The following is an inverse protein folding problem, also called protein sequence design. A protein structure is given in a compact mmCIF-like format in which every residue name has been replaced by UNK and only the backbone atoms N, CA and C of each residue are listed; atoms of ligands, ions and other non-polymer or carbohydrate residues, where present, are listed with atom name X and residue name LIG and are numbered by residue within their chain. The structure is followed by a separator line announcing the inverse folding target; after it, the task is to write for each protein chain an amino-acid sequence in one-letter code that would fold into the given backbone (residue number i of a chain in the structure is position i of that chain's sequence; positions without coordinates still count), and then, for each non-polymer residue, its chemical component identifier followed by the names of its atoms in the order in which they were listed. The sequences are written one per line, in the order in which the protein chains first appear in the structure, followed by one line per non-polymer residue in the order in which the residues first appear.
data_IF_652750090254
#
_entry.id   IF_652750090254
#
_cell.length_a   1.000
_cell.length_b   1.000
_cell.length_c   1.000
_cell.angle_alpha   90.00
_cell.angle_beta   90.00
_cell.angle_gamma   90.00
#
_symmetry.space_group_name_H-M   'P 1'
#
loop_
_entity.id
_entity.type
_entity.pdbx_description
1 polymer ?
#
# COMPACT_ATOMS: atom_id res chain seq x y z
N UNK A 1 -7.28 -21.57 -80.76
CA UNK A 1 -6.14 -21.58 -81.07
C UNK A 1 -4.69 -21.59 -80.12
N UNK A 2 -4.30 -22.08 -79.82
CA UNK A 2 -2.85 -22.32 -79.28
C UNK A 2 -2.10 -20.68 -78.84
N UNK A 3 -1.31 -20.70 -77.77
CA UNK A 3 -0.48 -21.27 -76.69
C UNK A 3 -1.10 -20.19 -75.69
N UNK A 4 -0.68 -20.86 -74.08
CA UNK A 4 0.13 -21.37 -73.07
C UNK A 4 1.62 -20.36 -72.99
N UNK A 5 1.83 -19.85 -71.79
CA UNK A 5 2.78 -20.38 -70.72
C UNK A 5 2.68 -19.57 -69.39
N UNK A 6 2.71 -20.46 -68.20
CA UNK A 6 1.97 -19.85 -67.27
C UNK A 6 3.06 -19.26 -65.52
N UNK A 7 3.14 -17.61 -65.62
CA UNK A 7 4.17 -17.84 -64.23
C UNK A 7 3.07 -18.28 -62.78
N UNK A 8 3.12 -18.87 -62.35
CA UNK A 8 2.65 -20.02 -61.54
C UNK A 8 3.94 -20.70 -60.91
N UNK A 9 5.13 -20.53 -59.84
CA UNK A 9 5.61 -21.53 -58.76
C UNK A 9 6.47 -20.70 -57.67
N UNK A 10 6.82 -19.39 -58.24
CA UNK A 10 8.21 -19.57 -57.64
C UNK A 10 7.55 -18.34 -56.43
N UNK A 11 6.77 -17.38 -55.86
CA UNK A 11 6.40 -16.65 -55.24
C UNK A 11 5.24 -16.83 -54.22
N UNK A 12 4.93 -18.77 -53.98
CA UNK A 12 4.44 -18.86 -52.36
C UNK A 12 5.09 -20.46 -52.14
N UNK A 13 6.59 -20.22 -52.39
CA UNK A 13 7.07 -20.98 -50.85
C UNK A 13 7.99 -20.25 -50.36
N UNK A 14 7.99 -19.36 -50.18
CA UNK A 14 8.97 -18.31 -49.61
C UNK A 14 8.35 -17.99 -48.14
N UNK A 15 7.22 -18.01 -48.05
CA UNK A 15 6.45 -17.38 -46.36
C UNK A 15 6.46 -18.64 -45.75
N UNK A 16 6.97 -19.83 -45.79
CA UNK A 16 6.07 -21.08 -44.48
C UNK A 16 7.32 -21.60 -43.97
N UNK A 17 8.35 -21.22 -44.13
CA UNK A 17 9.71 -22.29 -43.60
C UNK A 17 10.60 -20.90 -42.75
N UNK A 18 10.40 -19.85 -42.80
CA UNK A 18 11.18 -19.01 -41.75
C UNK A 18 10.66 -18.51 -40.34
N UNK A 19 10.77 -19.89 -39.38
CA UNK A 19 10.88 -19.07 -37.63
C UNK A 19 10.87 -20.89 -36.86
N UNK A 20 11.64 -21.62 -37.35
CA UNK A 20 12.03 -22.50 -36.10
C UNK A 20 13.76 -22.55 -36.00
N UNK A 21 14.86 -22.47 -37.25
CA UNK A 21 15.81 -22.75 -37.44
C UNK A 21 16.70 -21.62 -37.00
N UNK A 22 16.29 -20.36 -35.91
CA UNK A 22 17.52 -19.64 -35.36
C UNK A 22 17.37 -19.74 -34.11
N UNK A 23 16.72 -20.77 -33.41
CA UNK A 23 16.59 -20.71 -32.04
C UNK A 23 17.63 -21.92 -31.50
N UNK A 24 18.26 -22.87 -32.16
CA UNK A 24 19.20 -23.78 -31.84
C UNK A 24 20.74 -23.66 -32.02
N UNK A 25 20.90 -22.68 -32.43
CA UNK A 25 22.83 -22.49 -32.58
C UNK A 25 23.62 -21.53 -31.70
N UNK A 26 22.50 -21.02 -31.14
CA UNK A 26 23.19 -19.83 -30.41
C UNK A 26 22.97 -20.11 -28.66
N UNK A 27 22.45 -21.51 -28.28
CA UNK A 27 23.12 -22.11 -26.74
C UNK A 27 24.29 -23.31 -26.58
N UNK A 28 24.85 -22.92 -28.18
CA UNK A 28 26.25 -23.96 -28.02
C UNK A 28 28.14 -23.17 -28.41
N UNK A 29 27.85 -21.56 -28.20
CA UNK A 29 29.40 -21.02 -28.35
C UNK A 29 29.62 -19.99 -27.51
N UNK A 30 28.82 -20.00 -25.86
CA UNK A 30 28.86 -18.86 -25.32
C UNK A 30 29.98 -19.02 -24.22
N UNK A 31 30.27 -20.64 -23.76
CA UNK A 31 31.06 -20.67 -22.64
C UNK A 31 32.75 -20.79 -23.17
N UNK A 32 32.96 -20.56 -24.82
CA UNK A 32 34.56 -20.66 -25.62
C UNK A 32 34.65 -18.97 -25.53
N UNK A 33 34.55 -17.73 -25.10
CA UNK A 33 35.36 -16.63 -24.88
C UNK A 33 35.60 -16.13 -23.54
N UNK A 34 35.16 -16.74 -22.64
CA UNK A 34 35.22 -16.51 -21.42
C UNK A 34 36.60 -17.01 -20.70
N UNK A 35 37.22 -18.48 -21.64
CA UNK A 35 38.28 -18.78 -21.03
C UNK A 35 39.55 -18.59 -22.19
N UNK A 36 39.36 -17.89 -22.93
CA UNK A 36 40.78 -16.85 -23.88
C UNK A 36 41.06 -15.65 -23.16
N UNK A 37 40.94 -15.23 -21.98
CA UNK A 37 40.94 -13.93 -21.74
C UNK A 37 42.19 -13.96 -19.96
N UNK A 38 42.08 -15.38 -19.61
CA UNK A 38 42.72 -15.99 -18.06
C UNK A 38 44.12 -16.28 -18.31
N UNK A 39 44.45 -16.18 -19.75
CA UNK A 39 45.41 -17.59 -19.51
C UNK A 39 46.52 -16.41 -20.09
N UNK A 40 47.25 -15.39 -19.96
CA UNK A 40 48.08 -14.88 -20.20
C UNK A 40 48.25 -13.52 -19.35
N UNK A 41 48.98 -14.10 -18.17
CA UNK A 41 50.01 -13.33 -17.35
C UNK A 41 51.28 -13.03 -17.89
N UNK A 42 51.52 -11.53 -18.30
CA UNK A 42 52.51 -10.74 -18.62
C UNK A 42 53.10 -9.62 -18.10
N UNK A 43 53.90 -9.35 -16.92
CA UNK A 43 54.75 -8.33 -16.04
C UNK A 43 55.38 -7.63 -17.17
N UNK A 44 55.22 -6.16 -16.96
CA UNK A 44 56.39 -4.89 -16.66
C UNK A 44 56.11 -3.83 -16.62
N UNK A 45 56.87 -3.13 -15.72
CA UNK A 45 57.63 -1.58 -15.88
C UNK A 45 57.05 -0.49 -16.13
N UNK A 46 57.13 0.65 -15.27
CA UNK A 46 57.10 2.30 -15.92
C UNK A 46 57.22 2.84 -16.56
N UNK A 47 56.31 4.17 -17.03
CA UNK A 47 57.16 4.98 -17.20
C UNK A 47 55.46 6.64 -17.00
N UNK A 48 55.80 7.26 -16.12
CA UNK A 48 54.86 8.59 -15.64
C UNK A 48 54.66 9.03 -16.70
N UNK A 49 53.13 9.60 -16.36
CA UNK A 49 52.88 11.02 -16.90
C UNK A 49 52.03 11.64 -16.03
N UNK A 50 51.87 12.90 -15.26
CA UNK A 50 50.76 13.34 -14.60
C UNK A 50 50.38 13.87 -15.20
N UNK A 51 48.64 14.12 -15.21
CA UNK A 51 47.91 14.64 -15.92
C UNK A 51 46.71 14.97 -14.88
N UNK A 52 46.74 15.69 -13.93
CA UNK A 52 45.65 16.35 -12.90
C UNK A 52 44.00 15.96 -13.77
N UNK A 53 43.47 15.62 -13.18
CA UNK A 53 42.02 15.49 -13.24
C UNK A 53 41.28 15.67 -12.20
N UNK A 54 40.60 17.16 -11.55
CA UNK A 54 39.92 17.64 -11.15
C UNK A 54 38.90 16.24 -10.88
N UNK A 55 38.64 15.64 -9.98
CA UNK A 55 37.07 15.10 -9.51
C UNK A 55 36.39 15.65 -8.90
N UNK A 56 35.59 16.28 -8.95
CA UNK A 56 34.79 17.04 -8.37
C UNK A 56 34.39 16.20 -6.82
N UNK A 57 34.58 17.01 -6.06
CA UNK A 57 34.23 16.47 -4.39
C UNK A 57 32.99 16.52 -4.51
N UNK A 58 31.80 15.66 -4.69
CA UNK A 58 30.83 15.88 -4.36
C UNK A 58 30.90 15.25 -2.47
N UNK A 59 31.29 16.35 -1.98
CA UNK A 59 30.62 16.53 -0.80
C UNK A 59 29.25 15.95 -0.52
N UNK A 60 29.36 14.76 -0.27
CA UNK A 60 28.46 14.30 0.55
C UNK A 60 28.72 15.01 1.65
N UNK A 61 27.71 16.11 1.80
CA UNK A 61 26.88 16.61 3.47
C UNK A 61 25.93 15.29 3.53
N UNK A 62 26.52 14.24 4.23
CA UNK A 62 25.42 13.68 5.47
C UNK A 62 24.59 14.69 6.20
N UNK A 63 23.97 14.88 5.97
CA UNK A 63 23.22 15.99 6.96
C UNK A 63 22.57 15.01 7.87
N UNK A 64 23.24 14.75 8.68
CA UNK A 64 23.45 14.25 10.46
C UNK A 64 21.40 14.90 10.40
N UNK A 65 20.56 14.08 10.08
CA UNK A 65 19.29 14.18 10.22
C UNK A 65 18.69 13.76 11.52
N UNK A 66 19.24 14.72 12.45
CA UNK A 66 19.22 14.20 13.90
C UNK A 66 17.97 14.92 14.49
N UNK A 67 17.14 15.41 13.22
CA UNK A 67 15.59 16.08 13.91
C UNK A 67 14.66 14.41 13.84
N UNK A 68 14.04 14.94 15.09
CA UNK A 68 13.07 14.06 15.93
C UNK A 68 12.28 13.68 14.96
N UNK A 69 11.77 12.64 14.55
CA UNK A 69 10.48 11.88 13.59
C UNK A 69 9.33 12.33 14.13
N UNK A 70 8.64 13.29 13.93
CA UNK A 70 6.92 13.78 14.27
C UNK A 70 6.04 12.68 13.53
N UNK A 71 4.89 11.77 14.07
CA UNK A 71 4.60 10.90 13.71
C UNK A 71 2.80 11.77 12.89
N UNK A 72 3.16 12.48 12.19
CA UNK A 72 2.27 13.61 11.09
C UNK A 72 0.73 12.69 11.01
N UNK A 73 1.06 11.05 10.31
CA UNK A 73 0.21 10.09 10.13
C UNK A 73 0.56 8.50 10.45
N UNK A 74 -0.49 8.21 11.09
CA UNK A 74 -0.33 7.21 11.69
C UNK A 74 -1.52 6.07 11.40
N UNK A 75 -0.96 4.85 11.39
CA UNK A 75 -2.15 4.03 11.10
C UNK A 75 -2.14 2.82 12.06
N UNK A 76 -3.28 3.03 12.88
CA UNK A 76 -3.18 2.22 14.55
C UNK A 76 -4.14 0.83 14.07
N UNK A 77 -3.49 -0.05 13.92
CA UNK A 77 -4.04 -1.90 13.56
C UNK A 77 -4.05 -2.01 15.21
N UNK A 78 -5.57 -1.63 15.20
CA UNK A 78 -5.51 -2.30 17.35
C UNK A 78 -6.06 -3.30 16.83
N UNK A 79 -6.55 -4.15 16.17
CA UNK A 79 -6.86 -5.80 16.14
C UNK A 79 -6.05 -6.38 15.15
N UNK A 80 -6.06 -7.36 15.16
CA UNK A 80 -5.51 -8.45 13.70
C UNK A 80 -6.74 -9.30 13.87
N UNK A 81 -8.08 -9.35 14.43
CA UNK A 81 -8.80 -10.44 13.81
C UNK A 81 -9.86 -9.88 12.81
N UNK A 82 -9.78 -10.48 11.75
CA UNK A 82 -10.30 -10.27 10.29
C UNK A 82 -11.67 -11.43 10.23
N UNK A 83 -12.67 -11.13 9.15
CA UNK A 83 -13.22 -11.70 8.90
C UNK A 83 -13.28 -12.11 7.94
N UNK A 84 -12.10 -11.85 6.79
CA UNK A 84 -12.05 -12.22 5.23
C UNK A 84 -10.86 -13.32 5.39
N UNK A 85 -10.09 -13.79 4.23
CA UNK A 85 -9.26 -14.39 4.35
C UNK A 85 -8.32 -14.26 2.95
N UNK A 86 -8.03 -13.20 3.12
CA UNK A 86 -7.28 -12.97 1.69
C UNK A 86 -5.47 -13.65 1.76
N UNK A 87 -5.35 -13.99 0.59
CA UNK A 87 -4.20 -14.96 0.40
C UNK A 87 -2.88 -14.17 0.48
N UNK A 88 -3.37 -12.54 0.41
CA UNK A 88 -1.70 -11.67 0.51
C UNK A 88 -1.99 -10.78 2.10
N UNK A 89 -2.45 -11.35 2.50
CA UNK A 89 -2.82 -10.27 3.75
C UNK A 89 -1.56 -10.23 4.73
N UNK A 90 -1.30 -8.90 4.76
CA UNK A 90 0.82 -8.78 5.15
C UNK A 90 -0.14 -8.28 7.25
N UNK A 91 -1.39 -8.83 7.29
CA UNK A 91 -1.43 -8.00 8.39
C UNK A 91 -2.27 -9.17 9.70
N UNK A 92 -1.71 -10.32 9.39
CA UNK A 92 -2.40 -11.65 9.58
C UNK A 92 -3.19 -11.90 11.29
N UNK A 93 -4.41 -12.43 11.32
CA UNK A 93 -4.83 -13.00 12.64
C UNK A 93 -3.83 -13.67 14.00
N UNK A 94 -2.64 -13.08 13.97
CA UNK A 94 -1.46 -13.91 15.10
C UNK A 94 -1.79 -13.36 16.66
N UNK A 95 -2.70 -13.02 16.79
CA UNK A 95 -3.13 -12.47 18.04
C UNK A 95 -4.77 -12.24 18.01
N UNK A 96 -5.59 -12.72 19.26
CA UNK A 96 -7.25 -11.66 19.55
C UNK A 96 -7.07 -10.64 20.38
N UNK A 97 -5.81 -10.07 20.57
CA UNK A 97 -5.38 -9.04 21.43
C UNK A 97 -6.02 -7.77 21.12
N UNK A 98 -6.68 -6.95 22.06
CA UNK A 98 -7.06 -5.90 21.31
C UNK A 98 -6.76 -4.73 22.89
N UNK A 99 -6.22 -3.73 22.85
CA UNK A 99 -6.15 -2.56 24.13
C UNK A 99 -7.35 -2.60 25.23
N UNK A 100 -7.74 -2.40 26.30
CA UNK A 100 -8.52 -1.51 26.46
C UNK A 100 -8.96 -0.02 26.10
N UNK A 101 -10.53 0.15 26.42
CA UNK A 101 -10.61 1.26 25.38
C UNK A 101 -10.02 2.71 26.20
N UNK A 102 -9.18 2.62 27.27
CA UNK A 102 -8.90 3.85 28.35
C UNK A 102 -8.00 4.13 27.80
N UNK A 103 -6.71 2.84 27.74
CA UNK A 103 -5.19 2.54 27.52
C UNK A 103 -5.25 2.71 25.28
N UNK A 104 -5.98 2.66 24.69
CA UNK A 104 -5.65 3.13 23.63
C UNK A 104 -6.23 4.66 23.88
N UNK A 105 -7.00 5.26 24.52
CA UNK A 105 -7.18 6.44 24.34
C UNK A 105 -6.02 7.03 25.19
N UNK A 106 -5.47 6.64 26.40
CA UNK A 106 -4.62 7.20 26.18
C UNK A 106 -2.55 7.09 25.26
N UNK A 107 -2.56 5.96 24.54
CA UNK A 107 -1.74 5.89 23.44
C UNK A 107 -2.15 6.79 22.45
N UNK A 108 -3.53 7.52 22.33
CA UNK A 108 -3.58 7.90 20.91
C UNK A 108 -3.05 9.74 21.93
N UNK A 109 -3.54 10.08 22.43
CA UNK A 109 -2.93 11.29 23.11
C UNK A 109 -1.36 11.11 23.19
N UNK A 110 -0.72 10.58 23.71
CA UNK A 110 1.02 10.55 23.49
C UNK A 110 1.17 10.61 22.16
N UNK A 111 -0.03 10.17 20.84
CA UNK A 111 1.01 10.36 19.85
C UNK A 111 0.21 11.90 19.29
N UNK A 112 -0.88 12.36 19.66
CA UNK A 112 -1.39 13.99 19.87
C UNK A 112 -0.21 14.84 20.26
N UNK A 113 0.21 14.64 21.36
CA UNK A 113 1.50 15.39 22.03
C UNK A 113 2.56 15.16 21.41
N UNK A 114 2.85 14.42 20.69
CA UNK A 114 4.20 13.83 19.63
C UNK A 114 3.81 14.68 18.72
N UNK A 115 2.63 15.73 18.21
CA UNK A 115 2.71 15.70 17.03
C UNK A 115 1.75 15.73 15.93
N UNK A 116 1.06 14.59 16.13
CA UNK A 116 0.24 13.15 15.25
C UNK A 116 -1.30 14.69 14.91
N UNK A 117 -0.89 14.67 13.47
CA UNK A 117 -2.17 15.35 12.82
C UNK A 117 -3.33 14.56 12.26
N UNK A 118 -3.12 13.18 11.45
CA UNK A 118 -3.74 12.19 11.29
C UNK A 118 -3.59 10.62 12.55
N UNK A 119 -4.63 10.10 11.97
CA UNK A 119 -4.91 8.81 12.56
C UNK A 119 -6.18 8.00 11.37
N UNK A 120 -5.13 6.65 10.77
CA UNK A 120 -5.85 6.04 10.73
C UNK A 120 -6.47 4.61 10.97
N UNK A 121 -7.48 3.97 11.42
CA UNK A 121 -7.69 2.71 12.10
C UNK A 121 -7.81 2.05 10.97
N UNK A 122 -7.32 0.97 11.23
CA UNK A 122 -7.17 -0.34 10.38
C UNK A 122 -6.68 -1.71 11.31
N UNK A 123 -6.13 -2.75 10.75
CA UNK A 123 -6.00 -4.35 11.31
C UNK A 123 -6.50 -5.23 10.72
N UNK A 124 -7.22 -5.82 11.04
CA UNK A 124 -7.74 -7.17 10.70
C UNK A 124 -8.45 -6.91 9.84
N UNK A 125 -9.76 -6.71 10.52
CA UNK A 125 -11.13 -5.95 10.17
C UNK A 125 -11.60 -4.81 11.62
N UNK A 126 -11.83 -3.62 11.26
CA UNK A 126 -12.03 -2.58 12.61
C UNK A 126 -13.40 -2.68 13.20
N UNK A 127 -14.23 -3.33 12.03
CA UNK A 127 -16.01 -2.94 12.25
C UNK A 127 -16.11 -3.92 13.43
N UNK A 128 -15.03 -4.99 13.34
CA UNK A 128 -15.56 -6.64 14.03
C UNK A 128 -15.54 -6.51 15.99
N UNK A 129 -14.52 -5.68 16.17
CA UNK A 129 -13.81 -5.38 17.84
C UNK A 129 -15.61 -4.95 18.49
N UNK A 130 -16.37 -5.14 19.15
CA UNK A 130 -17.47 -4.57 20.46
C UNK A 130 -18.82 -4.05 18.83
N UNK A 131 -18.50 -5.16 17.96
CA UNK A 131 -19.86 -4.36 16.40
C UNK A 131 -19.46 -3.02 16.31
N UNK A 132 -18.35 -2.62 16.34
CA UNK A 132 -17.87 -1.53 15.63
C UNK A 132 -18.10 -0.56 16.80
N UNK A 133 -18.61 -0.99 17.87
CA UNK A 133 -18.56 0.32 19.20
C UNK A 133 -17.14 0.92 19.62
N UNK A 134 -16.73 0.51 19.62
CA UNK A 134 -15.00 0.15 20.26
C UNK A 134 -14.53 1.61 18.94
N UNK A 135 -14.47 1.23 17.91
CA UNK A 135 -13.77 2.05 16.74
C UNK A 135 -14.73 3.01 16.82
N UNK A 136 -16.33 3.29 16.62
CA UNK A 136 -16.93 4.53 16.90
C UNK A 136 -16.24 5.30 18.18
N UNK A 137 -15.78 4.93 19.13
CA UNK A 137 -15.75 5.39 20.28
C UNK A 137 -14.27 6.40 20.70
N UNK A 138 -13.26 5.30 19.30
CA UNK A 138 -11.82 5.96 19.15
C UNK A 138 -12.10 7.03 18.18
N UNK A 139 -12.86 7.01 17.04
CA UNK A 139 -12.78 8.08 16.28
C UNK A 139 -13.81 9.36 16.44
N UNK A 140 -14.41 9.14 17.95
CA UNK A 140 -15.16 10.25 18.59
C UNK A 140 -14.12 11.13 19.28
N UNK A 141 -13.45 10.55 19.90
CA UNK A 141 -12.48 10.96 20.63
C UNK A 141 -11.63 11.47 19.89
N UNK A 142 -10.93 10.52 19.04
CA UNK A 142 -9.78 11.22 18.09
C UNK A 142 -10.19 12.89 17.84
N UNK A 143 -11.46 12.97 16.94
CA UNK A 143 -12.11 14.41 16.31
C UNK A 143 -12.52 15.27 17.46
N UNK A 144 -13.25 14.82 18.47
CA UNK A 144 -13.81 15.73 19.30
C UNK A 144 -13.04 16.09 20.36
N UNK A 145 -12.28 15.28 21.19
CA UNK A 145 -11.68 15.78 22.31
C UNK A 145 -9.81 15.53 21.54
N UNK A 146 -9.21 15.00 20.71
CA UNK A 146 -8.07 15.64 20.66
C UNK A 146 -8.19 16.50 19.41
N UNK A 147 -8.61 16.70 18.59
CA UNK A 147 -8.90 17.92 17.42
C UNK A 147 -7.88 17.51 16.62
N UNK A 148 -7.84 16.39 16.07
CA UNK A 148 -6.95 16.00 15.19
C UNK A 148 -7.81 16.67 13.92
N UNK A 149 -6.87 17.42 12.70
CA UNK A 149 -7.19 17.55 11.37
C UNK A 149 -7.91 16.15 10.68
N UNK A 150 -7.79 15.11 11.24
CA UNK A 150 -7.89 13.89 10.17
C UNK A 150 -8.11 12.69 10.76
N UNK A 151 -9.32 12.35 10.95
CA UNK A 151 -9.66 10.74 11.40
C UNK A 151 -10.18 9.51 9.84
N UNK A 152 -9.28 8.49 9.89
CA UNK A 152 -9.88 8.13 8.74
C UNK A 152 -9.51 6.45 9.18
N UNK A 153 -10.53 5.67 8.15
CA UNK A 153 -10.78 4.36 8.81
C UNK A 153 -10.49 3.56 7.11
N UNK A 154 -9.68 2.50 7.54
CA UNK A 154 -9.50 1.27 6.26
C UNK A 154 -10.12 -0.33 6.52
N UNK A 155 -11.07 -0.60 5.66
CA UNK A 155 -12.25 -1.33 5.70
C UNK A 155 -12.55 -2.31 4.77
N UNK A 156 -12.62 -3.83 4.74
CA UNK A 156 -13.37 -4.39 4.04
C UNK A 156 -14.63 -4.29 3.56
N UNK A 157 -14.73 -3.34 4.45
CA UNK A 157 -16.63 -2.68 4.30
C UNK A 157 -17.80 -4.18 4.74
N UNK A 158 -17.53 -4.97 4.87
CA UNK A 158 -18.56 -6.36 5.14
C UNK A 158 -19.54 -6.39 6.55
N UNK A 159 -18.67 -5.43 7.26
CA UNK A 159 -19.59 -5.69 9.04
C UNK A 159 -20.35 -4.16 9.28
N UNK A 160 -19.86 -3.22 8.14
CA UNK A 160 -20.34 -1.59 8.41
C UNK A 160 -22.19 -1.63 8.34
N UNK A 161 -22.26 -0.78 9.09
CA UNK A 161 -24.13 -1.07 9.34
C UNK A 161 -24.41 0.79 9.46
N UNK A 162 -25.64 1.05 8.49
CA UNK A 162 -25.97 2.40 8.23
C UNK A 162 -26.16 2.87 9.89
N UNK A 163 -26.18 2.36 10.70
CA UNK A 163 -26.07 2.77 11.99
C UNK A 163 -24.97 3.14 12.48
N UNK A 164 -23.93 3.00 12.35
CA UNK A 164 -22.50 3.35 12.87
C UNK A 164 -22.49 5.08 12.00
N UNK A 165 -22.50 4.74 10.77
CA UNK A 165 -22.51 6.25 10.19
C UNK A 165 -23.47 7.09 10.65
N UNK A 166 -24.98 6.70 11.47
CA UNK A 166 -25.31 7.55 11.86
C UNK A 166 -24.91 8.32 13.39
N UNK A 167 -24.70 7.42 14.09
CA UNK A 167 -23.79 7.45 14.99
C UNK A 167 -22.42 8.08 15.59
N UNK A 168 -21.25 8.06 14.62
CA UNK A 168 -20.59 8.52 14.41
C UNK A 168 -19.83 9.01 13.01
N UNK A 169 -20.73 9.14 12.24
CA UNK A 169 -20.13 9.50 10.85
C UNK A 169 -19.65 11.02 10.49
N UNK A 170 -20.76 11.12 11.52
CA UNK A 170 -20.28 13.17 12.08
C UNK A 170 -18.56 13.06 11.89
N UNK A 171 -17.58 12.37 12.39
CA UNK A 171 -16.59 12.36 13.40
C UNK A 171 -15.55 11.47 12.27
N UNK A 172 -15.53 11.08 10.95
CA UNK A 172 -15.03 10.84 10.55
C UNK A 172 -14.66 11.62 9.08
N UNK A 173 -13.52 11.30 8.78
CA UNK A 173 -13.23 12.48 7.66
C UNK A 173 -13.44 11.45 6.58
N UNK A 174 -12.98 10.20 6.42
CA UNK A 174 -12.24 9.66 5.43
C UNK A 174 -12.73 7.80 5.74
N UNK A 175 -13.56 7.35 5.07
CA UNK A 175 -13.61 5.85 5.29
C UNK A 175 -13.18 5.36 3.50
N UNK A 176 -11.94 4.69 3.61
CA UNK A 176 -10.99 3.99 2.88
C UNK A 176 -12.12 2.49 2.66
N UNK A 177 -12.11 2.05 1.46
CA UNK A 177 -13.07 0.38 1.27
C UNK A 177 -11.54 -0.29 0.05
N UNK A 178 -11.49 -1.26 0.78
CA UNK A 178 -10.57 -2.05 0.17
C UNK A 178 -11.20 -2.70 -1.08
N UNK A 179 -11.07 -2.44 -2.09
CA UNK A 179 -11.78 -3.42 -3.17
C UNK A 179 -10.50 -3.76 -4.40
N UNK A 180 -10.58 -4.99 -4.57
CA UNK A 180 -8.97 -5.50 -5.10
C UNK A 180 -9.49 -5.70 -6.73
N UNK A 181 -10.99 -6.23 -6.93
CA UNK A 181 -11.52 -6.36 -8.43
C UNK A 181 -12.46 -6.20 -8.17
N UNK A 182 -13.60 -5.49 -9.34
CA UNK A 182 -14.86 -5.14 -9.77
C UNK A 182 -15.50 -6.97 -10.50
N UNK A 183 -14.68 -7.60 -10.66
CA UNK A 183 -15.74 -9.25 -10.82
C UNK A 183 -15.50 -9.84 -9.12
N UNK A 184 -16.18 -10.16 -8.96
CA UNK A 184 -16.78 -11.16 -7.84
C UNK A 184 -15.66 -12.56 -7.67
N UNK A 185 -15.59 -13.18 -8.95
CA UNK A 185 -15.35 -14.26 -8.76
C UNK A 185 -13.75 -14.43 -8.62
N UNK A 186 -13.21 -13.10 -9.28
CA UNK A 186 -11.55 -12.68 -8.59
C UNK A 186 -11.70 -12.25 -7.26
N UNK A 187 -12.34 -11.92 -6.97
CA UNK A 187 -12.53 -11.16 -5.58
C UNK A 187 -12.93 -12.78 -4.24
N UNK A 188 -13.52 -13.51 -4.99
CA UNK A 188 -13.37 -15.02 -3.96
C UNK A 188 -11.94 -15.70 -4.26
N UNK A 189 -11.40 -15.77 -5.03
CA UNK A 189 -10.17 -16.23 -5.49
C UNK A 189 -8.77 -15.71 -4.74
N UNK A 190 -8.97 -14.10 -4.35
CA UNK A 190 -8.54 -13.40 -3.56
C UNK A 190 -8.76 -13.53 -2.09
N UNK A 191 -9.82 -14.23 -1.93
CA UNK A 191 -10.15 -14.28 -0.32
C UNK A 191 -10.94 -13.29 0.03
N UNK A 192 -11.63 -12.97 -0.59
CA UNK A 192 -12.71 -11.41 0.22
C UNK A 192 -14.17 -11.77 -0.64
N UNK A 193 -14.75 -12.88 -1.10
CA UNK A 193 -16.09 -13.08 -1.34
C UNK A 193 -16.21 -13.49 -0.06
N UNK A 194 -17.48 -13.41 0.44
CA UNK A 194 -18.52 -13.82 1.83
C UNK A 194 -19.45 -14.54 1.34
N UNK A 195 -19.36 -15.85 0.88
CA UNK A 195 -20.63 -16.70 0.10
C UNK A 195 -21.39 -15.98 -0.86
N UNK A 196 -22.87 -15.78 0.32
CA UNK A 196 -23.84 -14.94 -0.55
C UNK A 196 -24.18 -13.42 -1.08
N UNK A 197 -22.64 -12.53 -0.18
CA UNK A 197 -22.79 -11.20 -0.79
C UNK A 197 -21.84 -10.58 -1.34
N UNK A 198 -22.37 -10.31 -2.19
CA UNK A 198 -21.72 -9.32 -3.36
C UNK A 198 -20.85 -8.24 -2.94
N UNK A 199 -19.19 -8.31 -3.30
CA UNK A 199 -18.19 -6.98 -2.74
C UNK A 199 -18.52 -5.72 -2.94
N UNK A 200 -18.79 -6.09 -4.48
CA UNK A 200 -19.24 -4.57 -5.28
C UNK A 200 -20.61 -3.95 -5.18
N UNK A 201 -21.59 -4.72 -4.82
CA UNK A 201 -22.94 -4.26 -4.17
C UNK A 201 -22.99 -3.33 -3.24
N UNK A 202 -21.52 -4.27 -2.15
CA UNK A 202 -21.63 -3.58 -0.99
C UNK A 202 -20.95 -2.47 -1.09
N UNK A 203 -19.86 -2.42 -1.95
CA UNK A 203 -19.03 -1.44 -2.16
C UNK A 203 -19.83 -0.17 -2.60
N UNK A 204 -20.98 -0.30 -3.81
CA UNK A 204 -22.04 0.65 -3.49
C UNK A 204 -22.79 1.72 -2.88
N UNK A 205 -23.05 0.33 -2.20
CA UNK A 205 -24.41 0.84 -0.60
C UNK A 205 -23.27 1.83 0.23
N UNK A 206 -21.85 1.21 0.62
CA UNK A 206 -20.87 2.33 1.45
C UNK A 206 -21.00 3.19 0.82
N UNK A 207 -20.70 3.42 -0.59
CA UNK A 207 -20.56 4.84 -1.33
C UNK A 207 -21.56 5.61 -1.07
N UNK A 208 -22.96 5.30 -1.19
CA UNK A 208 -24.02 5.89 -0.90
C UNK A 208 -24.38 6.60 0.41
N UNK A 209 -23.74 5.76 1.13
CA UNK A 209 -23.76 6.19 3.12
C UNK A 209 -22.47 6.92 2.97
N UNK A 210 -21.66 7.32 2.46
CA UNK A 210 -20.77 7.93 2.46
C UNK A 210 -21.32 9.43 1.84
N UNK A 211 -21.72 9.44 0.77
CA UNK A 211 -22.57 10.35 0.44
C UNK A 211 -23.12 11.04 1.47
N UNK A 212 -24.85 10.43 1.74
CA UNK A 212 -25.66 10.57 2.65
C UNK A 212 -25.25 11.44 3.87
N UNK A 213 -24.11 10.81 4.22
CA UNK A 213 -23.61 10.99 6.13
C UNK A 213 -22.39 12.06 5.48
N UNK A 214 -21.94 12.29 4.20
CA UNK A 214 -20.74 13.81 4.37
C UNK A 214 -19.40 13.35 4.84
N UNK A 215 -19.13 11.61 4.79
CA UNK A 215 -17.93 11.18 4.60
C UNK A 215 -17.13 10.87 3.52
N UNK A 216 -15.79 11.45 3.59
CA UNK A 216 -15.18 11.40 2.02
C UNK A 216 -14.67 9.86 1.62
N UNK A 217 -14.98 9.41 0.28
CA UNK A 217 -14.98 7.88 0.32
C UNK A 217 -13.87 7.65 -0.75
N UNK A 218 -13.14 6.70 0.32
CA UNK A 218 -11.66 6.29 -0.90
C UNK A 218 -11.88 5.03 -0.98
N UNK A 219 -11.18 4.48 -1.84
CA UNK A 219 -10.61 3.01 -2.41
C UNK A 219 -9.27 2.90 -2.08
N UNK A 220 -9.13 1.35 -1.65
CA UNK A 220 -7.43 0.93 -1.89
C UNK A 220 -8.01 -0.24 -2.61
N UNK A 221 -6.72 -0.37 -3.13
CA UNK A 221 -6.77 -1.90 -4.40
C UNK A 221 -5.18 -2.27 -4.13
N UNK A 222 -4.79 -3.72 -3.64
CA UNK A 222 -3.38 -4.72 -3.97
C UNK A 222 -3.87 -4.94 -5.68
N UNK A 223 -2.84 -4.66 -5.98
CA UNK A 223 -2.86 -5.41 -7.51
C UNK A 223 -1.88 -6.78 -7.37
N UNK A 224 -2.15 -7.77 -7.46
CA UNK A 224 -1.69 -8.71 -7.34
C UNK A 224 -2.20 -9.75 -9.18
N UNK A 225 -1.63 -11.15 -8.63
CA UNK A 225 -1.52 -12.06 -9.90
C UNK A 225 -2.76 -11.86 -10.80
N UNK A 226 -3.76 -12.12 -10.21
CA UNK A 226 -5.54 -11.93 -10.15
C UNK A 226 -6.43 -10.54 -10.83
N UNK A 227 -5.61 -9.72 -10.88
CA UNK A 227 -6.40 -8.85 -11.07
C UNK A 227 -5.29 -7.78 -11.89
N UNK A 228 -3.99 -8.07 -12.09
CA UNK A 228 -3.45 -7.17 -12.88
C UNK A 228 -3.69 -6.36 -14.33
N UNK A 229 -4.18 -7.59 -14.85
CA UNK A 229 -5.22 -7.24 -16.27
C UNK A 229 -6.36 -6.59 -16.55
N UNK A 230 -7.02 -6.80 -15.26
CA UNK A 230 -8.34 -6.05 -14.87
C UNK A 230 -8.25 -4.36 -15.19
N UNK A 231 -9.33 -4.04 -16.20
CA UNK A 231 -9.61 -2.38 -16.35
C UNK A 231 -10.73 -1.95 -15.51
N UNK A 232 -10.51 -1.41 -14.44
CA UNK A 232 -11.18 -0.87 -13.16
C UNK A 232 -11.46 0.49 -13.56
N UNK A 233 -11.11 1.39 -15.23
CA UNK A 233 -11.14 3.06 -14.78
C UNK A 233 -12.99 3.09 -15.05
N UNK A 234 -13.63 2.21 -15.33
CA UNK A 234 -15.10 3.03 -15.35
C UNK A 234 -16.16 2.53 -13.99
N UNK A 235 -15.61 1.85 -13.42
CA UNK A 235 -16.23 1.21 -12.16
C UNK A 235 -15.21 2.32 -11.10
N UNK A 236 -14.20 2.65 -11.38
CA UNK A 236 -13.67 3.78 -10.39
C UNK A 236 -14.02 5.47 -10.67
N UNK A 237 -14.03 5.48 -11.67
CA UNK A 237 -15.06 6.41 -12.21
C UNK A 237 -15.92 7.06 -11.77
N UNK A 238 -17.51 5.84 -11.96
CA UNK A 238 -18.66 5.55 -11.41
C UNK A 238 -18.79 5.76 -9.94
N UNK A 239 -17.68 5.49 -9.39
CA UNK A 239 -17.66 5.50 -7.45
C UNK A 239 -16.96 6.69 -7.20
N UNK A 240 -16.43 7.37 -7.98
CA UNK A 240 -15.85 8.89 -8.00
C UNK A 240 -15.48 8.99 -6.33
N UNK A 241 -14.04 8.35 -5.94
CA UNK A 241 -13.63 8.45 -4.63
C UNK A 241 -12.54 9.49 -4.53
N UNK A 242 -13.08 9.91 -3.57
CA UNK A 242 -11.73 11.10 -2.95
C UNK A 242 -10.50 11.22 -3.46
N UNK A 243 -9.76 10.00 -3.68
CA UNK A 243 -8.49 9.09 -3.42
C UNK A 243 -8.86 8.01 -3.96
N UNK A 244 -7.96 7.33 -4.61
CA UNK A 244 -7.87 5.89 -5.21
C UNK A 244 -5.90 5.23 -5.06
N UNK A 245 -5.66 4.52 -3.92
CA UNK A 245 -4.14 4.21 -3.89
C UNK A 245 -4.00 2.47 -3.95
N UNK A 246 -3.04 2.34 -4.30
CA UNK A 246 -2.12 1.37 -4.19
C UNK A 246 -1.39 1.29 -2.58
N UNK A 247 -1.04 0.22 -2.34
CA UNK A 247 -1.01 -0.41 -0.86
C UNK A 247 0.63 0.46 -1.12
N UNK A 248 0.83 1.32 -0.28
CA UNK A 248 2.25 2.04 0.78
C UNK A 248 2.28 1.52 2.19
N UNK A 249 3.79 2.10 1.92
CA UNK A 249 4.35 2.32 4.10
C UNK A 249 4.54 3.22 4.23
N UNK A 250 3.98 3.57 5.93
CA UNK A 250 3.59 4.26 6.50
C UNK A 250 4.04 3.73 8.01
N UNK A 251 4.14 4.68 9.00
CA UNK A 251 3.98 4.52 10.49
C UNK A 251 2.73 3.80 10.28
N UNK A 252 3.09 2.03 11.38
CA UNK A 252 2.26 1.19 11.67
C UNK A 252 2.55 0.77 13.18
N UNK A 253 1.22 1.56 13.50
CA UNK A 253 1.25 0.71 15.21
C UNK A 253 0.60 -0.36 15.04
N UNK A 254 1.05 -1.38 16.07
CA UNK A 254 -0.01 -2.67 16.09
C UNK A 254 -0.85 -2.43 17.30
N UNK A 255 -1.62 -3.94 17.59
CA UNK A 255 -2.59 -3.78 18.88
C UNK A 255 -1.96 -3.48 20.13
N UNK A 256 -0.90 -3.74 20.15
CA UNK A 256 -0.07 -3.58 21.52
C UNK A 256 0.84 -1.31 21.46
N UNK A 257 0.19 -0.91 20.57
CA UNK A 257 0.61 0.10 20.17
C UNK A 257 2.30 0.19 20.27
N UNK A 258 2.72 -0.43 19.08
CA UNK A 258 4.55 -0.41 19.15
C UNK A 258 4.26 -0.32 17.46
N UNK A 259 5.38 0.76 17.31
CA UNK A 259 5.81 0.97 16.01
C UNK A 259 6.12 -0.48 15.24
N UNK A 260 6.05 -0.65 13.73
CA UNK A 260 6.45 -1.97 13.32
C UNK A 260 7.06 -1.38 12.37
N UNK A 261 8.94 -1.99 12.03
CA UNK A 261 9.14 -1.78 11.11
C UNK A 261 9.02 -2.57 10.30
N UNK A 262 9.04 -3.04 8.37
CA UNK A 262 8.63 -3.08 7.45
C UNK A 262 10.03 -3.15 6.68
N UNK A 263 11.41 -2.60 7.00
CA UNK A 263 12.46 -2.65 5.88
C UNK A 263 12.56 -3.50 5.19
N UNK A 264 12.70 -4.53 6.35
CA UNK A 264 13.48 -5.74 5.90
C UNK A 264 12.35 -7.50 5.28
N UNK A 265 11.19 -6.43 5.37
CA UNK A 265 10.21 -7.80 4.83
C UNK A 265 9.55 -8.31 5.87
N UNK A 266 10.37 -8.19 7.23
CA UNK A 266 9.35 -8.29 8.29
C UNK A 266 8.48 -7.58 8.71
N UNK A 267 8.10 -7.81 10.14
CA UNK A 267 7.46 -6.50 10.57
C UNK A 267 8.18 -6.51 12.39
N UNK A 268 8.46 -5.68 12.66
CA UNK A 268 9.58 -5.78 14.06
C UNK A 268 8.74 -5.15 14.52
N UNK A 269 8.53 -5.26 16.09
CA UNK A 269 7.69 -4.33 16.64
C UNK A 269 8.85 -3.54 17.75
N UNK A 270 8.57 -1.93 18.43
CA UNK A 270 9.16 -1.07 18.73
C UNK A 270 8.87 -1.97 20.41
N UNK A 271 8.90 -1.56 21.57
CA UNK A 271 8.79 -1.01 22.43
C UNK A 271 7.35 -0.37 22.51
N UNK A 272 6.14 -0.91 23.34
CA UNK A 272 4.90 0.25 23.32
C UNK A 272 5.42 1.46 23.79
N UNK A 273 4.46 2.47 22.76
CA UNK A 273 4.34 3.81 23.18
C UNK A 273 3.80 4.07 24.75
N UNK A 274 3.02 3.11 25.29
CA UNK A 274 2.60 3.45 26.85
C UNK A 274 3.98 2.99 27.38
N UNK A 275 4.55 2.43 27.76
CA UNK A 275 5.98 2.22 28.19
C UNK A 275 7.00 2.93 28.24
N UNK A 276 7.61 3.05 27.16
CA UNK A 276 8.30 4.27 26.60
C UNK A 276 8.45 5.70 26.09
N UNK A 277 7.09 5.76 25.73
CA UNK A 277 6.67 6.94 25.18
C UNK A 277 7.02 6.78 23.47
N UNK A 278 6.55 8.23 23.00
CA UNK A 278 6.46 7.84 21.32
C UNK A 278 7.71 7.93 21.13
N UNK A 279 8.45 9.21 21.52
CA UNK A 279 9.84 9.48 21.20
C UNK A 279 11.01 8.50 21.07
N UNK A 280 11.23 7.71 22.11
CA UNK A 280 11.80 6.50 22.09
C UNK A 280 11.68 5.41 21.29
N UNK A 281 9.95 5.29 21.08
CA UNK A 281 9.40 3.88 20.44
C UNK A 281 9.46 4.20 18.81
N UNK A 282 9.48 5.73 18.46
CA UNK A 282 9.74 5.57 17.45
C UNK A 282 11.18 5.69 16.60
N UNK A 283 12.11 5.74 17.39
CA UNK A 283 13.33 5.60 16.46
C UNK A 283 13.54 4.27 15.96
N UNK A 284 12.40 3.40 16.48
CA UNK A 284 13.28 1.65 16.07
C UNK A 284 11.60 1.27 14.88
N UNK A 285 10.85 2.61 14.60
CA UNK A 285 9.15 2.02 13.24
C UNK A 285 10.16 2.29 12.21
N UNK A 286 11.54 2.54 11.61
CA UNK A 286 12.00 2.19 9.90
C UNK A 286 11.52 2.93 9.45
N UNK A 287 10.41 4.39 9.36
CA UNK A 287 10.08 5.15 9.25
C UNK A 287 10.86 6.20 8.29
N UNK A 288 10.56 6.33 6.68
CA UNK A 288 11.14 6.72 5.82
C UNK A 288 10.70 8.42 5.68
N UNK A 289 11.05 9.56 6.19
CA UNK A 289 9.88 10.53 5.75
C UNK A 289 10.09 10.99 4.35
N UNK A 290 11.06 11.06 3.85
CA UNK A 290 11.31 11.59 2.57
C UNK A 290 10.78 10.44 1.55
N UNK A 291 10.17 9.55 1.86
CA UNK A 291 9.70 8.53 1.02
C UNK A 291 8.00 8.35 0.96
N UNK A 292 7.88 8.54 2.22
CA UNK A 292 6.67 9.22 3.02
C UNK A 292 6.04 10.35 2.22
N UNK A 293 6.60 11.40 2.11
CA UNK A 293 6.34 12.96 1.66
C UNK A 293 6.59 12.46 -0.20
N UNK A 294 7.29 11.77 -0.85
CA UNK A 294 7.33 11.29 -2.15
C UNK A 294 5.97 11.03 -2.60
N UNK A 295 5.34 9.86 -2.07
CA UNK A 295 4.73 9.28 -2.18
C UNK A 295 3.05 9.84 -2.17
N UNK A 296 3.10 11.48 -1.41
CA UNK A 296 2.12 12.01 -1.52
C UNK A 296 1.40 11.66 -0.38
N UNK A 297 2.13 11.26 0.94
CA UNK A 297 1.53 10.94 2.54
C UNK A 297 0.55 11.82 2.95
N UNK A 298 1.44 13.59 2.62
CA UNK A 298 0.53 14.84 2.77
C UNK A 298 -0.08 15.03 1.89
N UNK A 299 -1.36 15.08 2.06
CA UNK A 299 -2.60 15.73 1.28
C UNK A 299 -3.67 16.21 1.61
N UNK A 300 -4.95 16.81 1.58
CA UNK A 300 -6.06 17.21 1.60
C UNK A 300 -6.84 16.69 2.35
N UNK A 301 -6.93 15.91 3.58
CA UNK A 301 -6.98 14.80 4.22
C UNK A 301 -8.33 15.00 5.40
N UNK A 302 -8.59 16.46 5.55
CA UNK A 302 -9.76 16.47 6.51
C UNK A 302 -10.77 16.86 5.42
N UNK A 303 -12.36 16.20 5.97
CA UNK A 303 -13.35 16.13 5.06
C UNK A 303 -14.19 17.62 4.75
N UNK A 304 -13.91 18.73 6.03
CA UNK A 304 -13.94 20.02 5.94
C UNK A 304 -13.38 21.17 4.61
N UNK A 305 -12.26 20.13 4.32
CA UNK A 305 -11.67 21.03 2.96
C UNK A 305 -11.86 20.33 1.93
N UNK A 306 -12.25 18.89 1.90
CA UNK A 306 -12.73 18.56 0.77
C UNK A 306 -14.08 18.78 -0.10
N UNK A 307 -14.42 18.77 -1.74
CA UNK A 307 -15.49 19.13 -2.30
C UNK A 307 -16.25 17.74 -1.75
N UNK A 308 -17.04 17.68 -0.85
CA UNK A 308 -18.07 16.47 -0.51
C UNK A 308 -19.37 16.88 -1.57
N UNK A 309 -19.41 17.82 -2.32
CA UNK A 309 -20.42 18.28 -3.04
C UNK A 309 -20.38 17.39 -4.40
N UNK A 310 -21.84 16.29 -4.17
CA UNK A 310 -22.05 15.15 -5.59
C UNK A 310 -22.73 15.82 -6.57
#
# INVERSE_FOLDING_TARGET
MRMLLPSTLAERLLTAFRKPLLCSLWRSLAPLLYWLRAAFWWPDTEKGQQQVREEPEESQEEEDSSLPITPTSVNYHFTRQCNYRCGFCFHTAKTSFVLPLEEAKRGLLLLKEAGMEKINFSGGEPFLQDRGQYLGQLVRFCKQELLLPSVSIVSNGSLIREKWFRDYGEYLDILAISCDSFDEEVNVLIGRGQGKKNHVENLQKLRKWCQDYRVAFKINSVINRFNVDEDMNEQIKALNPVRWKMKDSYLILDEYMRFLNCRNGRKDPSMSILDVGVEEAIKFSGFDERMFLKRGGKYVWSKADLKLDW
#
